data_IF_088316312448
#
_entry.id   IF_088316312448
#
_cell.length_a   1.000
_cell.length_b   1.000
_cell.length_c   1.000
_cell.angle_alpha   90.00
_cell.angle_beta   90.00
_cell.angle_gamma   90.00
#
_symmetry.space_group_name_H-M   'P 1'
#
loop_
_entity.id
_entity.type
_entity.pdbx_description
1 polymer ?
#
# COMPACT_ATOMS: atom_id res chain seq x y z
N UNK A 1 3.40 -19.63 -6.19
CA UNK A 1 3.05 -18.44 -5.77
C UNK A 1 1.36 -18.58 -5.14
N UNK A 2 1.40 -17.97 -4.09
CA UNK A 2 -0.41 -18.25 -3.61
C UNK A 2 -1.42 -17.29 -4.65
N UNK A 3 -2.63 -17.49 -4.84
CA UNK A 3 -3.50 -16.71 -5.18
C UNK A 3 -4.66 -16.56 -4.56
N UNK A 4 -4.65 -15.42 -4.05
CA UNK A 4 -5.76 -14.34 -3.52
C UNK A 4 -7.41 -15.22 -4.19
N UNK A 5 -8.35 -15.30 -3.15
CA UNK A 5 -9.65 -15.46 -3.33
C UNK A 5 -10.36 -14.33 -3.71
N UNK A 6 -9.64 -13.41 -3.12
CA UNK A 6 -10.81 -12.32 -3.29
C UNK A 6 -9.60 -11.10 -3.90
N UNK A 7 -10.53 -9.89 -4.58
CA UNK A 7 -9.38 -8.62 -4.46
C UNK A 7 -8.68 -8.13 -3.64
N UNK A 8 -7.37 -7.65 -3.71
CA UNK A 8 -6.13 -6.97 -3.07
C UNK A 8 -6.19 -6.18 -3.28
N UNK A 9 -5.75 -5.31 -2.64
CA UNK A 9 -4.60 -3.35 -2.88
C UNK A 9 -3.54 -3.43 -2.05
N UNK A 10 -2.84 -3.21 -2.37
CA UNK A 10 -1.59 -2.54 -1.59
C UNK A 10 -1.41 -1.65 -1.55
N UNK A 11 -0.70 -0.87 -0.17
CA UNK A 11 -0.32 0.18 0.17
C UNK A 11 0.73 0.06 0.83
N UNK A 12 2.32 0.72 -0.08
CA UNK A 12 3.30 0.51 0.57
C UNK A 12 4.16 2.15 0.64
N UNK A 13 4.77 2.70 2.19
CA UNK A 13 5.62 3.79 2.17
C UNK A 13 6.49 3.30 1.97
N UNK A 14 7.60 4.60 0.91
CA UNK A 14 8.56 3.92 0.45
C UNK A 14 9.90 4.54 1.15
N UNK A 15 9.84 5.02 2.23
CA UNK A 15 10.91 5.22 3.22
C UNK A 15 10.80 4.09 4.73
N UNK A 16 9.64 3.03 4.60
CA UNK A 16 9.06 2.15 5.62
C UNK A 16 10.56 1.15 5.55
N UNK A 17 11.88 1.56 6.67
CA UNK A 17 12.63 0.64 6.88
C UNK A 17 12.19 -0.82 7.14
N UNK A 18 10.81 -0.78 7.70
CA UNK A 18 10.48 -2.49 7.72
C UNK A 18 10.26 -3.06 6.62
N UNK A 19 9.94 -2.94 5.54
CA UNK A 19 9.80 -3.15 4.01
C UNK A 19 10.50 -2.21 2.83
N UNK A 20 12.12 -2.85 2.51
CA UNK A 20 12.83 -2.75 1.67
C UNK A 20 12.32 -2.75 0.52
N UNK A 21 12.92 -2.29 -0.90
CA UNK A 21 12.69 -1.87 -2.03
C UNK A 21 12.50 -3.47 -2.88
N UNK A 22 13.44 -4.41 -2.22
CA UNK A 22 13.43 -5.42 -2.51
C UNK A 22 12.41 -5.87 -2.06
N UNK A 23 11.41 -5.94 -1.51
CA UNK A 23 10.04 -6.47 -0.60
C UNK A 23 9.42 -5.99 -2.08
N UNK A 24 8.98 -4.95 -2.25
CA UNK A 24 8.02 -4.38 -3.41
C UNK A 24 8.11 -5.50 -4.79
N UNK A 25 9.78 -5.27 -4.81
CA UNK A 25 9.75 -6.46 -6.83
C UNK A 25 9.80 -7.72 -6.19
N UNK A 26 9.81 -8.14 -5.23
CA UNK A 26 9.51 -10.06 -5.32
C UNK A 26 7.77 -9.90 -4.69
N UNK A 27 7.47 -9.32 -4.33
CA UNK A 27 5.98 -9.12 -4.46
C UNK A 27 5.34 -8.69 -5.46
N UNK A 28 5.61 -7.78 -6.08
CA UNK A 28 5.32 -7.66 -7.97
C UNK A 28 5.56 -8.93 -8.70
N UNK A 29 6.93 -9.80 -8.50
CA UNK A 29 7.15 -10.59 -9.31
C UNK A 29 6.23 -12.14 -9.08
N UNK A 30 5.50 -11.33 -7.85
CA UNK A 30 4.50 -13.14 -7.40
C UNK A 30 3.25 -12.88 -7.49
N UNK A 31 2.86 -11.32 -7.64
CA UNK A 31 1.48 -10.81 -7.94
C UNK A 31 1.32 -9.78 -8.72
N UNK A 32 1.65 -10.04 -10.13
CA UNK A 32 2.29 -9.13 -11.14
C UNK A 32 0.53 -8.28 -11.76
N UNK A 33 -0.22 -8.80 -10.90
CA UNK A 33 -1.93 -8.34 -11.32
C UNK A 33 -2.67 -7.75 -10.57
N UNK A 34 -1.80 -8.15 -9.29
CA UNK A 34 -2.33 -6.78 -7.80
C UNK A 34 -2.12 -5.82 -8.50
N UNK A 35 -3.41 -4.58 -8.07
CA UNK A 35 -2.63 -3.13 -7.68
C UNK A 35 -1.62 -2.95 -6.56
N UNK A 36 -0.70 -2.43 -6.81
CA UNK A 36 0.48 -1.74 -5.77
C UNK A 36 0.48 -0.38 -5.71
N UNK A 37 1.04 0.08 -5.11
CA UNK A 37 1.09 1.60 -4.65
C UNK A 37 2.02 2.04 -3.93
N UNK A 38 2.83 2.75 -4.29
CA UNK A 38 4.00 2.89 -3.10
C UNK A 38 4.13 4.60 -3.02
N UNK A 39 3.99 4.91 -1.82
CA UNK A 39 3.70 6.32 -1.81
C UNK A 39 5.29 6.95 -1.10
N UNK A 40 5.27 8.31 -2.06
CA UNK A 40 7.23 9.11 -1.87
C UNK A 40 6.75 9.35 -0.21
N UNK A 41 8.22 9.60 0.41
CA UNK A 41 8.63 9.77 1.34
C UNK A 41 7.63 9.40 2.36
N UNK A 42 6.64 8.67 2.43
CA UNK A 42 6.08 8.12 3.42
C UNK A 42 6.61 6.77 4.38
N UNK A 43 6.79 6.70 5.40
CA UNK A 43 7.35 5.88 6.32
C UNK A 43 6.38 4.98 6.77
N UNK A 44 6.89 3.51 7.69
CA UNK A 44 6.03 2.88 8.33
C UNK A 44 4.68 3.65 9.23
N UNK A 45 3.74 3.62 8.94
CA UNK A 45 2.44 3.40 9.81
C UNK A 45 1.92 5.06 9.52
N UNK A 46 2.20 5.11 7.64
CA UNK A 46 1.95 6.71 7.33
C UNK A 46 0.26 7.39 7.30
N UNK A 47 -0.48 6.33 7.76
CA UNK A 47 -2.10 6.55 7.60
C UNK A 47 -2.67 6.54 8.46
N UNK A 48 -1.70 6.10 10.05
CA UNK A 48 -2.20 6.48 11.69
C UNK A 48 -1.81 8.36 12.27
N UNK A 49 -2.90 9.01 11.70
CA UNK A 49 -2.43 10.32 12.47
C UNK A 49 -2.37 10.53 13.83
N UNK A 50 -2.12 9.50 14.43
CA UNK A 50 -1.90 9.20 16.26
C UNK A 50 -0.57 9.09 16.11
N UNK A 51 0.16 8.86 14.89
CA UNK A 51 1.71 8.47 15.34
C UNK A 51 2.76 9.67 14.57
N UNK A 52 3.65 9.95 14.47
CA UNK A 52 5.28 11.22 14.55
C UNK A 52 5.34 10.56 13.08
N UNK A 53 4.94 9.52 12.48
CA UNK A 53 4.89 9.10 11.04
C UNK A 53 4.15 9.38 10.14
N UNK A 54 2.85 9.92 10.44
CA UNK A 54 2.04 10.53 9.49
C UNK A 54 2.02 11.58 8.33
N UNK A 55 1.60 10.61 7.38
CA UNK A 55 2.26 11.31 6.23
C UNK A 55 0.37 11.83 5.44
N UNK A 56 -0.18 13.09 6.02
CA UNK A 56 -1.49 13.59 5.50
C UNK A 56 -1.96 13.23 4.06
N UNK A 57 -0.50 13.76 3.24
CA UNK A 57 -1.24 13.16 1.44
C UNK A 57 -1.13 12.17 1.49
N UNK A 58 -0.23 11.08 1.67
CA UNK A 58 -0.23 9.73 1.43
C UNK A 58 -0.98 8.75 2.10
N UNK A 59 -1.94 8.85 3.26
CA UNK A 59 -3.05 8.97 3.85
C UNK A 59 -4.19 9.00 3.39
N UNK A 60 -4.29 10.41 2.77
CA UNK A 60 -5.66 10.91 2.24
C UNK A 60 -5.40 9.99 0.77
N UNK A 61 -4.74 10.21 -0.21
CA UNK A 61 -4.86 9.11 -1.39
C UNK A 61 -4.72 7.59 -1.13
N UNK A 62 -4.09 7.50 0.07
CA UNK A 62 -4.52 5.92 -0.04
C UNK A 62 -5.94 5.61 0.51
N UNK A 63 -6.86 6.12 1.18
CA UNK A 63 -8.03 6.38 1.52
C UNK A 63 -8.86 6.46 0.36
N UNK A 64 -8.90 7.16 -0.58
CA UNK A 64 -8.91 7.54 -1.76
C UNK A 64 -9.28 6.10 -2.30
N UNK A 65 -8.35 5.97 -2.96
CA UNK A 65 -7.36 4.55 -3.33
C UNK A 65 -8.57 3.04 -2.86
N UNK A 66 -8.69 3.18 -1.58
CA UNK A 66 -9.30 2.04 -1.25
C UNK A 66 -10.78 2.08 -0.94
N UNK A 67 -11.57 3.47 -0.95
CA UNK A 67 -12.33 3.23 -0.72
C UNK A 67 -13.19 3.47 -2.65
N UNK A 68 -12.73 3.59 -3.39
CA UNK A 68 -13.07 3.40 -4.98
C UNK A 68 -12.71 2.05 -5.32
N UNK A 69 -11.54 1.38 -4.27
CA UNK A 69 -11.03 -0.05 -4.45
C UNK A 69 -12.46 -1.17 -3.90
N UNK A 70 -13.02 -0.83 -2.87
CA UNK A 70 -14.10 -1.08 -2.13
C UNK A 70 -15.63 -1.03 -2.64
N UNK A 71 -15.75 0.17 -2.99
CA UNK A 71 -17.24 0.37 -4.06
C UNK A 71 -17.32 -0.76 -5.72
N UNK A 72 -15.81 -0.90 -6.12
CA UNK A 72 -16.25 -2.05 -6.97
C UNK A 72 -16.16 -3.22 -6.95
N UNK A 73 -15.36 -4.05 -5.48
CA UNK A 73 -15.70 -4.87 -5.56
C UNK A 73 -16.80 -5.55 -4.14
N UNK A 74 -17.24 -4.73 -3.57
CA UNK A 74 -18.32 -5.58 -2.65
C UNK A 74 -19.62 -4.84 -3.10
#
# INVERSE_FOLDING_TARGET
>A
TETPRCPVLFHFGETDQSIPPEHHTRIRAAQPNLPMHIYPAAGHGFSCDERGSYHKESAALARTRTLEFLAKNV
#
